data_IF_104758794036
#
_entry.id   IF_104758794036
#
_cell.length_a   1.000
_cell.length_b   1.000
_cell.length_c   1.000
_cell.angle_alpha   90.00
_cell.angle_beta   90.00
_cell.angle_gamma   90.00
#
_symmetry.space_group_name_H-M   'P 1'
#
loop_
_entity.id
_entity.type
_entity.pdbx_description
1 polymer ?
#
# COMPACT_ATOMS: atom_id res chain seq x y z
N UNK A 1 -27.75 23.22 -55.50
CA UNK A 1 -28.10 22.95 -53.56
C UNK A 1 -27.31 23.44 -53.04
N UNK A 2 -27.19 24.60 -52.48
CA UNK A 2 -26.01 24.99 -51.35
C UNK A 2 -25.78 24.11 -49.97
N UNK A 3 -24.86 22.97 -50.43
CA UNK A 3 -24.72 23.03 -48.63
C UNK A 3 -23.49 23.79 -48.20
N UNK A 4 -24.10 24.51 -47.14
CA UNK A 4 -23.11 25.19 -45.94
C UNK A 4 -21.88 24.90 -46.15
N UNK A 5 -20.71 25.39 -46.00
CA UNK A 5 -19.64 24.69 -45.53
C UNK A 5 -19.61 25.14 -43.74
N UNK A 6 -19.60 23.94 -42.86
CA UNK A 6 -19.14 24.74 -42.16
C UNK A 6 -17.50 24.60 -41.75
N UNK A 7 -17.26 25.83 -41.59
CA UNK A 7 -15.70 26.63 -41.94
C UNK A 7 -14.83 26.16 -39.78
N UNK A 8 -16.11 26.23 -39.29
CA UNK A 8 -15.95 26.01 -37.91
C UNK A 8 -16.84 25.68 -37.11
N UNK A 9 -17.14 25.10 -36.46
CA UNK A 9 -17.87 24.29 -35.28
C UNK A 9 -17.26 24.89 -33.74
N UNK A 10 -17.61 25.78 -33.18
CA UNK A 10 -17.65 26.85 -31.86
C UNK A 10 -18.33 25.56 -31.28
N UNK A 11 -17.88 24.67 -30.75
CA UNK A 11 -18.61 23.74 -29.47
C UNK A 11 -18.51 24.40 -28.05
N UNK A 12 -19.49 25.09 -27.62
CA UNK A 12 -19.55 25.63 -25.87
C UNK A 12 -19.01 24.48 -24.93
N UNK A 13 -18.13 24.45 -24.26
CA UNK A 13 -18.37 24.11 -23.13
C UNK A 13 -17.82 24.91 -22.25
N UNK A 14 -18.77 25.09 -20.96
CA UNK A 14 -18.90 25.67 -19.91
C UNK A 14 -18.69 24.84 -19.29
N UNK A 15 -17.50 25.61 -18.29
CA UNK A 15 -17.53 24.87 -16.87
C UNK A 15 -18.30 25.67 -15.81
N UNK A 16 -18.63 24.95 -15.25
CA UNK A 16 -18.74 25.21 -13.70
C UNK A 16 -17.94 24.74 -12.57
N UNK A 17 -17.12 25.85 -12.34
CA UNK A 17 -16.37 26.32 -11.19
C UNK A 17 -16.98 25.88 -9.66
N UNK A 18 -16.60 24.97 -9.18
CA UNK A 18 -16.78 25.02 -7.65
C UNK A 18 -16.34 26.41 -6.68
N UNK A 19 -16.81 27.18 -6.22
CA UNK A 19 -16.32 28.54 -5.39
C UNK A 19 -15.33 28.22 -4.18
N UNK A 20 -14.34 28.63 -5.02
CA UNK A 20 -13.24 28.73 -4.16
C UNK A 20 -11.67 29.06 -3.88
N UNK A 21 -11.26 28.85 -5.21
CA UNK A 21 -10.14 28.54 -5.25
C UNK A 21 -9.32 29.89 -6.46
N UNK A 22 -8.29 30.56 -6.08
CA UNK A 22 -7.34 31.37 -6.35
C UNK A 22 -6.79 30.56 -8.08
N UNK A 23 -6.74 31.08 -9.06
CA UNK A 23 -5.88 30.28 -10.24
C UNK A 23 -4.61 30.42 -9.93
N UNK A 24 -3.94 29.06 -10.24
CA UNK A 24 -2.66 29.03 -10.59
C UNK A 24 -2.47 27.36 -11.94
N UNK A 25 -2.61 28.08 -13.16
CA UNK A 25 -2.09 26.76 -14.30
C UNK A 25 -1.70 25.26 -14.01
N UNK A 26 -2.44 24.21 -14.54
CA UNK A 26 -2.71 24.33 -16.31
C UNK A 26 -3.07 22.75 -16.72
N UNK A 27 -4.43 23.03 -17.19
CA UNK A 27 -5.14 21.97 -17.80
C UNK A 27 -4.85 21.71 -18.96
N UNK A 28 -4.52 20.51 -19.87
CA UNK A 28 -4.03 20.59 -21.32
C UNK A 28 -5.27 19.21 -21.29
N UNK A 29 -5.77 19.89 -23.08
CA UNK A 29 -7.21 19.00 -23.87
C UNK A 29 -6.07 17.89 -24.39
N UNK A 30 -6.52 16.79 -24.71
CA UNK A 30 -6.47 15.99 -25.68
C UNK A 30 -7.82 15.73 -26.32
N UNK A 31 -7.63 15.23 -27.70
CA UNK A 31 -8.11 14.32 -28.58
C UNK A 31 -7.55 13.14 -29.01
N UNK A 32 -8.47 12.12 -28.62
CA UNK A 32 -8.55 10.70 -28.74
C UNK A 32 -9.31 10.92 -29.98
N UNK A 33 -8.89 10.13 -30.88
CA UNK A 33 -9.97 9.76 -32.51
C UNK A 33 -10.35 8.34 -32.20
N UNK A 34 -10.82 7.69 -32.89
CA UNK A 34 -11.12 6.39 -32.81
C UNK A 34 -10.46 5.65 -34.49
N UNK A 35 -10.48 4.71 -34.32
CA UNK A 35 -9.14 3.66 -35.13
C UNK A 35 -9.52 4.03 -36.43
N UNK A 36 -8.93 3.98 -37.53
CA UNK A 36 -9.26 4.47 -39.28
C UNK A 36 -9.77 5.90 -39.37
N UNK A 37 -9.18 7.25 -38.65
CA UNK A 37 -9.31 8.21 -38.90
C UNK A 37 -8.26 9.22 -39.89
N UNK A 38 -8.85 9.61 -40.78
CA UNK A 38 -7.96 9.87 -41.38
C UNK A 38 -7.28 11.83 -41.29
N UNK A 39 -6.39 11.75 -41.49
CA UNK A 39 -5.95 13.34 -41.06
C UNK A 39 -5.90 13.32 -39.66
N UNK A 40 -5.23 12.61 -38.67
CA UNK A 40 -5.33 12.81 -37.30
C UNK A 40 -4.11 14.14 -37.24
N UNK A 41 -3.07 14.21 -37.75
CA UNK A 41 -2.17 15.02 -37.44
C UNK A 41 -2.72 16.64 -38.28
N UNK A 42 -4.04 17.13 -38.71
CA UNK A 42 -4.43 17.89 -39.05
C UNK A 42 -5.53 19.25 -37.94
N UNK A 43 -5.80 18.02 -36.83
CA UNK A 43 -6.52 18.71 -35.72
C UNK A 43 -5.87 19.62 -34.96
N UNK A 44 -5.99 20.77 -34.52
CA UNK A 44 -5.44 21.61 -33.29
C UNK A 44 -6.55 21.98 -32.32
N UNK A 45 -5.83 22.48 -31.27
CA UNK A 45 -6.77 23.07 -29.98
C UNK A 45 -5.84 23.69 -29.70
N UNK A 46 -6.63 25.45 -29.37
CA UNK A 46 -6.08 26.42 -29.10
C UNK A 46 -7.20 26.95 -27.64
N UNK A 47 -6.85 27.47 -27.16
CA UNK A 47 -5.40 27.61 -26.48
C UNK A 47 -5.25 26.40 -26.01
N UNK A 48 -3.85 25.35 -25.69
CA UNK A 48 -3.40 24.38 -24.76
C UNK A 48 -2.57 24.72 -24.34
N UNK A 49 -1.95 25.04 -22.98
CA UNK A 49 -2.93 24.60 -22.29
C UNK A 49 -4.36 26.09 -22.24
N UNK A 50 -5.40 25.66 -21.50
CA UNK A 50 -6.30 26.71 -21.50
C UNK A 50 -6.80 26.75 -19.63
N UNK A 51 -6.78 28.31 -19.96
CA UNK A 51 -7.09 28.76 -18.15
C UNK A 51 -8.39 28.06 -18.02
N UNK A 52 -8.82 28.41 -16.42
CA UNK A 52 -10.27 28.05 -16.06
C UNK A 52 -10.92 29.38 -16.39
N UNK A 53 -12.57 28.57 -17.21
CA UNK A 53 -12.97 29.40 -17.90
C UNK A 53 -12.72 29.90 -19.42
N UNK A 54 -11.89 29.05 -19.68
CA UNK A 54 -11.36 29.45 -21.30
C UNK A 54 -12.12 28.86 -22.00
N UNK A 55 -12.33 29.72 -23.30
CA UNK A 55 -12.92 28.89 -24.43
C UNK A 55 -11.86 28.41 -24.96
N UNK A 56 -12.20 27.10 -25.38
CA UNK A 56 -10.84 26.57 -26.26
C UNK A 56 -11.49 26.27 -27.69
N UNK A 57 -11.05 26.15 -28.51
CA UNK A 57 -11.33 26.05 -29.53
C UNK A 57 -10.68 24.35 -30.74
N UNK A 58 -11.57 23.89 -31.29
CA UNK A 58 -10.85 22.64 -31.93
C UNK A 58 -11.05 23.03 -33.87
N UNK A 59 -9.72 22.94 -34.02
CA UNK A 59 -9.71 23.57 -35.28
C UNK A 59 -9.78 22.12 -36.24
N UNK A 60 -9.80 21.85 -37.36
CA UNK A 60 -9.52 20.79 -38.76
C UNK A 60 -8.59 21.55 -39.76
N UNK A 61 -8.02 21.24 -40.34
CA UNK A 61 -7.27 21.89 -40.98
C UNK A 61 -6.86 20.98 -42.62
N UNK A 62 -7.81 20.06 -42.55
CA UNK A 62 -7.94 18.99 -43.36
C UNK A 62 -8.75 19.00 -44.37
N UNK A 63 -9.02 18.33 -45.91
CA UNK A 63 -9.71 18.15 -46.87
C UNK A 63 -11.29 17.50 -46.92
N UNK A 64 -10.88 16.40 -45.66
CA UNK A 64 -12.13 15.47 -45.51
C UNK A 64 -13.60 15.92 -45.06
N UNK A 65 -14.20 15.19 -45.22
CA UNK A 65 -15.71 15.26 -44.78
C UNK A 65 -15.53 14.51 -42.82
N UNK A 66 -15.76 15.58 -42.14
CA UNK A 66 -15.93 15.00 -40.88
C UNK A 66 -17.48 14.45 -39.87
N UNK A 67 -17.39 13.03 -39.94
CA UNK A 67 -19.12 12.83 -39.43
C UNK A 67 -19.34 13.03 -38.17
N UNK A 68 -18.77 13.36 -37.59
CA UNK A 68 -18.80 13.55 -35.66
C UNK A 68 -17.31 13.85 -35.68
N UNK A 69 -17.73 14.75 -34.49
CA UNK A 69 -16.38 14.91 -33.15
C UNK A 69 -16.78 14.69 -32.17
N UNK A 70 -16.07 13.90 -31.01
CA UNK A 70 -16.74 13.97 -29.54
C UNK A 70 -15.70 14.39 -28.12
N UNK A 71 -15.76 15.27 -27.80
CA UNK A 71 -14.78 15.94 -26.52
C UNK A 71 -15.51 14.94 -25.55
N UNK A 72 -14.41 14.30 -25.03
CA UNK A 72 -14.37 13.60 -23.99
C UNK A 72 -13.87 14.52 -22.50
N UNK A 73 -14.90 15.17 -21.39
CA UNK A 73 -13.91 15.89 -20.67
C UNK A 73 -13.21 14.19 -19.76
N UNK A 74 -12.17 14.39 -19.38
CA UNK A 74 -11.61 13.76 -18.57
C UNK A 74 -10.53 14.60 -17.20
N UNK A 75 -11.52 14.45 -16.10
CA UNK A 75 -10.85 15.44 -14.85
C UNK A 75 -9.05 14.95 -14.93
N UNK A 76 -8.58 15.64 -15.25
CA UNK A 76 -6.89 15.55 -14.55
C UNK A 76 -6.88 16.18 -13.33
N UNK A 77 -7.34 14.25 -12.52
CA UNK A 77 -7.14 14.07 -10.93
C UNK A 77 -7.58 12.79 -10.40
N UNK A 78 -6.84 11.79 -11.69
CA UNK A 78 -6.65 10.30 -11.11
C UNK A 78 -5.42 10.64 -11.33
N UNK A 79 -4.20 10.73 -9.97
CA UNK A 79 -3.25 10.09 -9.80
C UNK A 79 -1.53 11.14 -10.30
N UNK A 80 -1.93 12.82 -10.93
CA UNK A 80 -0.97 13.21 -10.66
C UNK A 80 -0.80 15.00 -10.11
N UNK A 81 0.06 14.95 -9.48
CA UNK A 81 0.13 15.79 -8.47
C UNK A 81 1.71 16.60 -8.12
N UNK A 82 2.38 17.21 -8.57
CA UNK A 82 3.57 18.21 -8.54
C UNK A 82 4.69 17.96 -9.48
N UNK A 83 4.87 18.86 -9.71
CA UNK A 83 6.02 19.67 -10.49
C UNK A 83 7.58 19.35 -10.05
N UNK A 84 8.06 17.81 -10.06
CA UNK A 84 9.65 18.03 -9.85
C UNK A 84 10.30 17.96 -11.06
N UNK A 85 10.76 18.72 -11.29
CA UNK A 85 11.65 18.89 -12.78
C UNK A 85 12.56 17.55 -13.52
N UNK A 86 12.05 16.74 -14.28
CA UNK A 86 12.24 15.87 -14.90
C UNK A 86 12.29 14.50 -14.49
N UNK A 87 11.16 13.93 -14.87
CA UNK A 87 10.57 12.25 -14.64
C UNK A 87 10.63 11.48 -13.55
N UNK A 88 10.37 12.10 -12.46
CA UNK A 88 10.02 11.78 -11.15
C UNK A 88 8.59 11.55 -10.85
N UNK A 89 7.85 10.48 -11.21
CA UNK A 89 6.38 9.98 -10.53
C UNK A 89 5.94 10.64 -9.00
N UNK A 90 5.41 11.64 -8.74
CA UNK A 90 5.00 11.77 -7.22
C UNK A 90 3.89 11.55 -7.34
N UNK A 91 3.04 11.20 -5.92
CA UNK A 91 1.79 10.99 -5.48
C UNK A 91 1.84 11.56 -4.01
N UNK A 92 0.85 12.78 -4.40
CA UNK A 92 1.31 13.73 -2.98
C UNK A 92 -0.40 13.06 -2.30
N UNK A 93 -0.30 12.28 -1.32
CA UNK A 93 -1.45 12.13 -0.76
C UNK A 93 -2.47 13.35 0.01
N UNK A 94 -1.66 14.21 0.79
CA UNK A 94 -2.05 15.36 0.73
C UNK A 94 -3.81 15.96 -0.10
N UNK A 95 -3.32 15.46 -0.94
CA UNK A 95 -4.33 15.88 -2.44
C UNK A 95 -4.88 14.79 -3.04
N UNK A 96 -5.13 13.65 -2.57
CA UNK A 96 -5.94 12.32 -2.78
C UNK A 96 -7.25 12.65 -1.94
N UNK A 97 -8.37 12.33 -3.18
CA UNK A 97 -9.72 13.01 -2.46
C UNK A 97 -10.65 12.17 -2.77
N UNK A 98 -10.40 10.56 -3.54
CA UNK A 98 -10.90 9.44 -3.98
C UNK A 98 -10.07 8.75 -3.95
N UNK A 99 -10.51 7.42 -4.39
CA UNK A 99 -9.82 6.08 -4.24
C UNK A 99 -8.90 5.77 -5.12
N UNK A 100 -7.68 5.10 -4.97
CA UNK A 100 -6.19 5.96 -5.55
C UNK A 100 -5.49 4.39 -6.28
N UNK A 101 -5.62 3.88 -7.29
CA UNK A 101 -4.60 2.80 -7.70
C UNK A 101 -3.01 3.41 -8.27
N UNK A 102 -1.98 3.41 -7.44
CA UNK A 102 -0.39 3.31 -7.39
C UNK A 102 -0.09 2.82 -8.36
N UNK A 103 0.48 3.04 -9.49
CA UNK A 103 1.22 2.37 -10.49
C UNK A 103 2.48 2.23 -10.18
N UNK A 104 3.68 1.79 -11.24
CA UNK A 104 4.46 1.50 -10.91
C UNK A 104 5.60 2.59 -11.20
N UNK A 105 6.77 2.83 -10.58
CA UNK A 105 7.49 3.99 -10.50
C UNK A 105 7.36 5.09 -9.66
N UNK A 106 6.02 4.80 -8.61
CA UNK A 106 5.77 6.25 -7.83
C UNK A 106 6.54 6.56 -6.64
N UNK A 107 6.72 7.69 -6.32
CA UNK A 107 7.43 8.13 -5.11
C UNK A 107 5.68 8.76 -3.89
N UNK A 108 6.08 8.12 -3.04
CA UNK A 108 4.34 8.44 -2.12
C UNK A 108 5.15 9.84 -1.32
N UNK A 109 3.74 10.74 -0.97
CA UNK A 109 4.56 11.60 -0.03
C UNK A 109 3.43 12.18 0.75
N UNK A 110 3.83 12.50 1.90
CA UNK A 110 2.40 13.44 2.61
C UNK A 110 1.45 12.78 3.44
N UNK A 111 0.21 13.36 4.07
CA UNK A 111 -0.40 12.77 4.56
C UNK A 111 -1.49 12.75 4.31
N UNK A 112 -2.79 11.60 3.78
CA UNK A 112 -3.89 11.73 3.73
C UNK A 112 -4.73 12.40 4.73
N UNK A 113 -5.55 12.66 4.19
CA UNK A 113 -6.85 13.49 5.08
C UNK A 113 -8.08 12.65 5.12
N UNK A 114 -7.58 11.65 6.52
CA UNK A 114 -8.92 10.39 6.18
C UNK A 114 -10.12 10.97 7.25
N UNK A 115 -9.58 12.32 7.70
CA UNK A 115 -11.33 12.69 8.56
C UNK A 115 -12.46 12.95 7.30
N UNK A 116 -11.75 13.93 6.16
CA UNK A 116 -12.55 14.11 4.98
C UNK A 116 -12.86 13.30 4.06
N UNK A 117 -11.66 13.02 4.13
CA UNK A 117 -11.94 11.38 2.48
C UNK A 117 -11.14 10.28 3.01
N UNK A 118 -12.04 9.65 3.64
CA UNK A 118 -11.69 8.02 3.57
C UNK A 118 -11.60 7.34 2.67
N UNK A 119 -10.67 7.06 2.06
CA UNK A 119 -10.28 6.25 0.72
C UNK A 119 -9.35 5.64 0.62
N UNK A 120 -9.85 4.60 -0.37
CA UNK A 120 -8.91 3.39 -0.52
C UNK A 120 -7.70 3.59 -1.33
N UNK A 121 -6.19 3.30 -1.21
CA UNK A 121 -5.19 3.55 -1.14
C UNK A 121 -4.50 2.46 -1.78
N UNK A 122 -4.56 2.18 -2.85
CA UNK A 122 -3.79 0.28 -3.25
C UNK A 122 -2.51 0.61 -4.11
N UNK A 123 -1.68 -0.52 -4.59
CA UNK A 123 -1.02 -0.55 -5.46
C UNK A 123 -1.32 -1.65 -6.54
N UNK A 124 -0.79 -1.11 -7.66
CA UNK A 124 -1.03 -1.88 -8.68
C UNK A 124 -0.40 -3.27 -8.35
N UNK A 125 -1.17 -4.56 -9.48
CA UNK A 125 -0.02 -5.70 -9.65
C UNK A 125 1.26 -5.48 -10.12
N UNK A 126 2.63 -5.84 -9.93
CA UNK A 126 3.94 -6.12 -10.05
C UNK A 126 4.21 -4.38 -10.24
N UNK A 127 3.26 -3.63 -9.19
CA UNK A 127 4.41 -2.33 -9.11
C UNK A 127 5.44 -2.60 -7.96
N UNK A 128 6.22 -1.10 -8.11
CA UNK A 128 7.05 -0.68 -7.11
C UNK A 128 7.11 1.03 -6.84
N UNK A 129 7.22 1.13 -5.72
CA UNK A 129 7.18 2.19 -5.33
C UNK A 129 7.78 2.60 -4.15
N UNK A 130 8.10 3.79 -3.96
CA UNK A 130 8.90 4.63 -2.86
C UNK A 130 8.23 4.77 -1.64
N UNK A 131 8.49 4.61 -0.65
CA UNK A 131 7.98 5.70 0.43
C UNK A 131 8.42 7.00 0.88
N UNK A 132 8.00 7.91 1.02
CA UNK A 132 8.97 9.13 1.42
C UNK A 132 8.15 9.86 2.43
N UNK A 133 8.43 9.82 4.09
CA UNK A 133 7.18 10.56 4.61
C UNK A 133 5.84 10.20 4.84
N UNK A 134 5.31 9.37 4.36
CA UNK A 134 3.45 8.94 4.25
C UNK A 134 3.05 8.79 5.81
N UNK A 135 1.62 9.43 5.57
CA UNK A 135 1.15 9.33 7.10
C UNK A 135 -0.01 8.97 6.18
N UNK A 136 -1.21 7.80 6.66
CA UNK A 136 -2.53 7.23 6.05
C UNK A 136 -2.57 6.04 8.09
N UNK A 137 -3.72 7.21 8.63
CA UNK A 137 -3.81 6.54 9.83
C UNK A 137 -5.56 6.33 10.11
N UNK A 138 -5.83 5.16 9.77
CA UNK A 138 -7.04 4.91 9.11
C UNK A 138 -8.38 4.96 10.65
N UNK A 139 -9.43 5.46 10.71
CA UNK A 139 -10.21 5.63 11.88
C UNK A 139 -10.47 4.19 12.09
N UNK A 140 -10.54 4.24 13.29
CA UNK A 140 -11.04 2.86 13.65
C UNK A 140 -13.40 3.29 14.45
N UNK A 141 -13.26 4.27 14.76
CA UNK A 141 -14.85 5.04 14.52
C UNK A 141 -15.73 4.74 14.08
N UNK A 142 -15.15 4.53 12.76
CA UNK A 142 -15.84 4.46 11.57
C UNK A 142 -15.26 3.12 11.09
N UNK A 143 -16.96 2.65 11.18
CA UNK A 143 -17.41 1.19 10.46
C UNK A 143 -17.62 0.90 9.45
N UNK A 144 -18.19 1.90 8.45
CA UNK A 144 -18.56 2.21 7.35
C UNK A 144 -17.32 1.70 6.04
N UNK A 145 -15.92 1.46 6.98
CA UNK A 145 -14.76 1.66 5.98
C UNK A 145 -13.85 0.58 6.51
N UNK A 146 -13.59 -0.77 5.61
CA UNK A 146 -12.53 -1.60 6.00
C UNK A 146 -11.40 -1.68 5.54
N UNK A 147 -11.43 0.00 4.72
CA UNK A 147 -9.64 -0.15 3.73
C UNK A 147 -8.55 -0.59 4.62
N UNK A 148 -7.38 -1.08 4.33
CA UNK A 148 -6.14 -1.14 4.88
C UNK A 148 -5.79 0.48 4.62
N UNK A 149 -4.12 -0.07 5.41
CA UNK A 149 -3.38 1.84 5.33
C UNK A 149 -2.87 1.85 3.74
N UNK A 150 -2.61 0.53 3.54
CA UNK A 150 -2.63 0.16 1.97
C UNK A 150 -3.10 -0.95 1.60
N UNK A 151 -3.31 -1.10 0.38
CA UNK A 151 -3.69 -2.53 -0.30
C UNK A 151 -2.85 -3.16 -1.13
N UNK A 152 -2.85 -3.83 -1.20
CA UNK A 152 -1.95 -4.89 -2.39
C UNK A 152 -2.91 -5.20 -3.52
N UNK A 153 -2.87 -5.02 -4.84
CA UNK A 153 -3.87 -5.40 -5.87
C UNK A 153 -3.61 -6.59 -6.33
N UNK A 154 -2.19 -6.79 -6.42
CA UNK A 154 -1.11 -7.89 -6.82
C UNK A 154 0.43 -7.89 -5.79
N UNK A 155 1.15 -8.34 -6.92
CA UNK A 155 2.45 -8.58 -6.55
C UNK A 155 2.93 -7.21 -6.23
N UNK A 156 3.37 -7.03 -5.32
CA UNK A 156 3.58 -5.20 -5.28
C UNK A 156 5.49 -5.12 -4.39
N UNK A 157 6.73 -4.26 -4.55
CA UNK A 157 7.37 -4.10 -3.89
C UNK A 157 7.11 -2.15 -3.54
N UNK A 158 7.61 -2.46 -2.07
CA UNK A 158 7.42 -1.27 -0.61
C UNK A 158 8.93 -0.65 -0.70
N UNK A 159 9.42 0.08 -1.40
CA UNK A 159 10.67 0.83 -1.00
C UNK A 159 10.71 1.66 -0.15
N UNK A 160 11.22 1.73 0.82
CA UNK A 160 11.28 2.68 2.43
C UNK A 160 12.76 3.82 2.03
N UNK A 161 12.49 4.91 1.69
CA UNK A 161 13.32 5.69 1.23
C UNK A 161 14.11 5.96 3.21
N UNK A 162 15.90 6.05 2.71
CA UNK A 162 16.43 6.78 3.79
C UNK A 162 16.29 7.77 4.76
N UNK A 163 16.05 7.87 5.56
CA UNK A 163 16.31 8.88 6.50
C UNK A 163 14.48 9.19 6.76
N UNK A 164 13.29 8.86 6.13
CA UNK A 164 12.19 8.71 6.10
C UNK A 164 11.22 7.99 7.24
N UNK A 165 10.06 8.43 7.64
CA UNK A 165 9.08 7.80 8.49
C UNK A 165 7.69 7.65 8.04
N UNK A 166 7.29 6.65 7.87
CA UNK A 166 6.42 6.29 6.84
C UNK A 166 4.87 5.51 8.33
N UNK A 167 4.05 6.24 8.04
CA UNK A 167 2.65 5.57 9.10
C UNK A 167 1.64 5.24 8.26
N UNK A 168 1.52 4.08 8.42
CA UNK A 168 0.27 3.61 8.28
C UNK A 168 -0.65 2.38 9.47
N UNK A 169 -2.19 2.83 9.33
CA UNK A 169 -3.01 2.36 10.17
C UNK A 169 -4.25 2.24 9.48
N UNK A 170 -4.59 0.41 9.16
CA UNK A 170 -5.75 0.43 9.06
C UNK A 170 -7.46 1.02 9.58
N UNK A 171 -8.35 1.49 8.79
CA UNK A 171 -9.69 1.74 9.29
C UNK A 171 -10.44 0.56 10.41
N UNK A 172 -11.76 0.33 10.26
CA UNK A 172 -12.14 -0.43 11.51
C UNK A 172 -11.52 -2.17 11.09
N UNK A 173 -11.56 -2.52 11.90
CA UNK A 173 -10.78 -3.93 11.59
C UNK A 173 -9.73 -4.38 10.79
N UNK A 174 -9.02 -3.26 9.65
CA UNK A 174 -8.15 -3.44 8.90
C UNK A 174 -6.63 -3.63 9.18
N UNK A 175 -6.22 -3.99 8.27
CA UNK A 175 -4.00 -4.27 8.44
C UNK A 175 -4.08 -2.72 8.21
N UNK A 176 -2.39 -2.45 8.46
CA UNK A 176 -1.59 -1.62 8.61
C UNK A 176 -1.32 -1.52 6.69
N UNK A 177 -1.24 -2.83 6.36
CA UNK A 177 -1.21 -3.07 4.68
C UNK A 177 -1.75 -4.78 4.95
N UNK A 178 -2.36 -4.39 3.45
CA UNK A 178 -3.50 -5.55 3.48
C UNK A 178 -2.35 -6.07 1.76
N UNK A 179 -2.72 -7.68 1.77
CA UNK A 179 -1.77 -8.50 0.66
C UNK A 179 -2.91 -9.06 0.34
N UNK A 180 -3.35 -9.10 -1.02
CA UNK A 180 -4.06 -10.38 -1.37
C UNK A 180 -3.82 -11.57 -1.47
N UNK A 181 -4.99 -12.94 -0.93
CA UNK A 181 -4.79 -14.12 -1.37
C UNK A 181 -3.99 -14.43 -2.62
N UNK A 182 -2.74 -15.25 -2.22
CA UNK A 182 -1.89 -16.17 -3.55
C UNK A 182 -0.62 -14.95 -4.12
N UNK A 183 -1.00 -13.66 -3.18
CA UNK A 183 -0.26 -12.39 -4.34
C UNK A 183 1.41 -12.28 -3.33
N UNK A 184 2.21 -11.26 -3.74
CA UNK A 184 3.34 -10.85 -2.65
C UNK A 184 3.85 -9.91 -2.20
N UNK A 185 3.46 -9.23 -0.99
CA UNK A 185 4.05 -7.80 -1.01
C UNK A 185 5.96 -7.88 -0.73
N UNK A 186 6.63 -7.43 -1.24
CA UNK A 186 8.00 -7.21 -0.58
C UNK A 186 8.31 -5.90 -0.36
N UNK A 187 8.98 -6.09 0.71
CA UNK A 187 9.64 -4.43 1.58
C UNK A 187 11.07 -4.59 1.48
N UNK A 188 11.33 -3.60 0.86
CA UNK A 188 13.22 -3.07 1.00
C UNK A 188 13.08 -2.03 1.91
N UNK A 189 14.52 -1.71 1.79
CA UNK A 189 14.96 -0.36 2.58
C UNK A 189 16.35 -0.13 1.63
N UNK A 190 15.94 1.47 1.18
CA UNK A 190 17.21 1.65 0.45
C UNK A 190 18.65 0.98 1.10
N UNK A 191 19.72 1.68 0.07
CA UNK A 191 21.05 1.49 0.58
C UNK A 191 21.31 1.78 2.07
N UNK A 192 21.09 2.51 3.03
CA UNK A 192 21.57 2.59 4.21
C UNK A 192 20.51 1.92 5.31
N UNK A 193 19.25 1.55 4.68
CA UNK A 193 18.67 0.75 5.67
C UNK A 193 17.65 1.52 6.37
N UNK A 194 18.05 2.44 6.57
CA UNK A 194 17.41 3.75 7.37
C UNK A 194 15.78 4.46 7.49
N UNK A 195 15.51 3.83 6.38
CA UNK A 195 13.65 4.31 6.28
C UNK A 195 12.97 2.90 6.96
N UNK A 196 12.27 4.10 8.04
CA UNK A 196 10.82 3.38 9.11
C UNK A 196 9.73 3.03 8.16
N UNK A 197 8.83 1.97 8.99
CA UNK A 197 7.68 1.54 8.40
C UNK A 197 7.01 1.47 9.74
N UNK A 198 6.30 2.46 10.18
CA UNK A 198 5.11 1.89 11.19
C UNK A 198 3.71 1.32 10.75
N UNK A 199 3.67 0.37 10.49
CA UNK A 199 2.36 -0.54 10.13
C UNK A 199 1.26 -1.23 11.47
N UNK A 200 -0.07 -1.12 11.81
CA UNK A 200 -0.49 -0.72 12.31
C UNK A 200 -1.60 -1.57 12.16
N UNK A 201 -2.31 -2.65 12.18
CA UNK A 201 -3.17 -2.95 12.80
C UNK A 201 -4.58 -2.22 13.09
N UNK A 202 -5.93 -2.04 13.16
CA UNK A 202 -7.06 -1.77 13.77
C UNK A 202 -7.80 -2.56 14.16
N UNK A 203 -8.52 -2.53 15.31
CA UNK A 203 -9.93 -3.19 15.73
C UNK A 203 -9.37 -4.72 16.46
N UNK A 204 -10.36 -5.64 16.26
CA UNK A 204 -9.62 -6.68 16.76
C UNK A 204 -8.97 -7.97 15.61
N UNK A 205 -9.24 -7.45 14.38
CA UNK A 205 -8.96 -7.86 13.44
C UNK A 205 -7.78 -7.59 12.78
N UNK A 206 -7.07 -6.71 12.35
CA UNK A 206 -6.17 -5.87 11.82
C UNK A 206 -4.95 -6.08 12.50
N UNK A 207 -4.18 -7.21 10.82
CA UNK A 207 -2.58 -6.99 11.67
C UNK A 207 -2.05 -5.92 11.22
N UNK A 208 -0.76 -5.79 11.76
CA UNK A 208 0.16 -4.58 11.11
C UNK A 208 0.67 -4.68 9.96
N UNK A 209 1.18 -5.67 9.08
CA UNK A 209 1.21 -5.75 8.00
C UNK A 209 0.92 -7.46 7.53
N UNK A 210 -0.64 -7.82 6.42
CA UNK A 210 -1.42 -8.63 6.57
C UNK A 210 -2.59 -9.02 6.55
N UNK A 211 -3.45 -9.41 6.99
CA UNK A 211 -4.44 -9.33 6.73
C UNK A 211 -5.74 -8.60 7.83
N UNK A 212 -6.74 -8.55 7.46
CA UNK A 212 -7.98 -7.95 9.06
C UNK A 212 -8.77 -9.36 9.01
N UNK A 213 -9.94 -9.29 8.71
CA UNK A 213 -10.66 -10.08 9.64
C UNK A 213 -10.81 -11.27 8.03
N UNK A 214 -10.05 -11.56 7.03
CA UNK A 214 -10.12 -12.26 5.49
C UNK A 214 -8.55 -12.60 5.34
N UNK A 215 -8.05 -13.88 4.64
CA UNK A 215 -6.57 -14.18 4.41
C UNK A 215 -6.15 -13.09 3.53
N UNK A 216 -4.75 -13.42 3.92
CA UNK A 216 -3.93 -12.28 2.88
C UNK A 216 -2.55 -13.36 2.36
N UNK A 217 -2.21 -12.53 1.29
CA UNK A 217 -0.95 -13.65 0.63
C UNK A 217 0.46 -13.69 1.68
N UNK A 218 1.74 -13.31 0.65
CA UNK A 218 3.29 -13.95 1.28
C UNK A 218 3.61 -12.42 1.38
N UNK A 219 4.05 -12.46 2.37
CA UNK A 219 4.99 -11.49 3.12
C UNK A 219 6.53 -11.45 3.33
N UNK A 220 7.21 -10.59 2.18
CA UNK A 220 8.79 -11.03 2.17
C UNK A 220 9.24 -9.23 2.61
N UNK A 221 10.21 -9.25 3.77
CA UNK A 221 11.47 -8.32 3.95
C UNK A 221 12.71 -7.83 3.74
N UNK A 222 12.94 -7.63 3.22
CA UNK A 222 14.06 -7.68 2.36
C UNK A 222 15.47 -6.64 3.20
N UNK A 223 14.28 -5.70 3.78
CA UNK A 223 15.20 -4.28 4.62
C UNK A 223 14.50 -3.46 5.08
N UNK A 224 15.17 -2.36 5.66
CA UNK A 224 14.66 -1.48 6.43
C UNK A 224 14.51 -1.31 7.82
N UNK A 225 13.57 -0.94 8.96
CA UNK A 225 12.98 -0.63 10.00
C UNK A 225 11.49 -0.78 9.72
N UNK A 226 11.39 -1.72 10.09
CA UNK A 226 9.86 -2.54 10.40
C UNK A 226 9.39 -2.43 11.91
N UNK A 227 8.10 -1.69 12.02
CA UNK A 227 7.64 -1.72 13.36
C UNK A 227 6.26 -1.93 12.80
N UNK A 228 5.87 -3.45 13.48
CA UNK A 228 4.42 -3.79 13.03
C UNK A 228 3.39 -4.18 14.27
N UNK A 229 2.67 -3.44 14.07
CA UNK A 229 1.64 -3.50 15.42
C UNK A 229 0.26 -4.41 14.74
N UNK A 230 -0.19 -5.20 15.20
CA UNK A 230 -1.30 -5.77 15.38
C UNK A 230 -2.41 -5.10 16.07
N UNK A 231 -3.83 -5.55 16.17
CA UNK A 231 -5.12 -5.13 16.65
C UNK A 231 -5.23 -5.90 17.81
N UNK A 232 -6.33 -6.01 18.58
CA UNK A 232 -6.55 -6.93 19.43
C UNK A 232 -7.07 -8.01 19.02
N UNK A 233 -5.66 -9.04 19.39
CA UNK A 233 -5.62 -10.22 18.76
C UNK A 233 -5.30 -10.84 17.78
N UNK A 234 -4.38 -9.45 17.23
CA UNK A 234 -4.19 -10.11 15.54
C UNK A 234 -2.33 -9.52 15.76
N UNK A 235 -2.12 -10.39 14.69
CA UNK A 235 -0.42 -10.26 14.82
C UNK A 235 0.39 -8.72 14.46
N UNK A 236 1.39 -8.42 14.53
CA UNK A 236 2.06 -7.84 13.74
C UNK A 236 2.55 -8.12 12.59
N UNK A 237 3.11 -9.47 12.14
CA UNK A 237 3.25 -9.48 11.14
C UNK A 237 2.41 -11.03 10.73
N UNK A 238 1.59 -10.80 9.75
CA UNK A 238 1.13 -12.29 9.49
C UNK A 238 -0.94 -12.26 9.09
N UNK A 239 -1.35 -13.33 9.47
CA UNK A 239 -3.03 -13.02 9.11
C UNK A 239 -3.24 -13.12 10.77
N UNK A 240 -4.20 -11.50 9.90
CA UNK A 240 -5.30 -11.19 11.16
C UNK A 240 -6.11 -12.53 11.59
N UNK A 241 -6.93 -12.40 12.74
CA UNK A 241 -8.14 -13.52 13.30
C UNK A 241 -8.87 -13.69 12.44
N UNK A 242 -9.28 -14.96 11.81
CA UNK A 242 -10.54 -15.68 11.36
C UNK A 242 -9.67 -16.07 9.75
N UNK A 243 -8.45 -15.28 9.80
CA UNK A 243 -7.39 -15.26 8.28
C UNK A 243 -6.30 -16.29 8.25
N UNK A 244 -6.39 -16.76 7.01
CA UNK A 244 -5.22 -17.40 6.92
C UNK A 244 -3.86 -16.61 6.25
N UNK A 245 -2.70 -16.35 6.24
CA UNK A 245 -1.52 -16.07 5.69
C UNK A 245 -0.76 -16.27 4.96
N UNK A 246 -0.12 -16.25 3.67
CA UNK A 246 0.67 -17.26 2.97
C UNK A 246 1.89 -17.06 3.84
N UNK A 247 3.47 -17.15 3.18
CA UNK A 247 4.34 -17.51 3.86
C UNK A 247 4.92 -16.41 4.03
N UNK A 248 5.83 -16.05 5.29
CA UNK A 248 6.32 -14.91 5.60
C UNK A 248 7.48 -15.31 5.88
N UNK A 249 8.49 -14.50 5.27
CA UNK A 249 9.96 -14.66 4.96
C UNK A 249 10.81 -12.71 5.05
N UNK A 250 11.67 -13.24 5.99
CA UNK A 250 12.43 -11.96 6.65
C UNK A 250 13.84 -12.35 6.30
N UNK A 251 14.60 -11.66 5.33
CA UNK A 251 15.96 -11.69 5.04
C UNK A 251 16.09 -10.71 5.11
N UNK A 252 16.26 -9.47 5.35
CA UNK A 252 16.75 -8.48 5.97
C UNK A 252 16.21 -7.51 7.15
N UNK A 253 17.00 -6.08 7.42
CA UNK A 253 16.24 -5.13 8.34
C UNK A 253 16.15 -5.47 9.70
N UNK A 254 15.95 -4.54 10.06
CA UNK A 254 15.45 -4.14 11.81
C UNK A 254 13.73 -4.44 12.15
N UNK A 255 13.58 -5.58 12.52
CA UNK A 255 11.97 -5.89 12.25
C UNK A 255 11.44 -5.61 13.88
N UNK A 256 10.63 -4.97 14.31
CA UNK A 256 9.91 -4.83 15.82
C UNK A 256 8.90 -5.49 15.21
N UNK A 257 7.84 -6.97 15.69
CA UNK A 257 6.68 -7.10 15.33
C UNK A 257 5.86 -7.36 16.74
N UNK A 258 4.71 -7.14 16.92
CA UNK A 258 4.02 -6.65 18.44
C UNK A 258 2.41 -7.60 17.61
N UNK A 259 2.23 -8.73 18.79
CA UNK A 259 0.95 -9.27 18.46
C UNK A 259 0.44 -8.89 19.99
N UNK A 260 -1.35 -8.31 20.08
CA UNK A 260 -1.95 -8.20 21.16
C UNK A 260 -2.93 -9.55 21.02
N UNK A 261 -3.28 -9.70 22.53
CA UNK A 261 -4.47 -11.13 22.59
C UNK A 261 -3.49 -12.37 22.51
N UNK A 262 -4.43 -13.46 22.20
CA UNK A 262 -4.04 -14.56 21.92
C UNK A 262 -3.00 -14.33 20.25
N UNK A 263 -2.48 -13.65 20.02
CA UNK A 263 -1.79 -13.73 18.66
C UNK A 263 -0.10 -13.53 18.64
N UNK A 264 0.35 -14.31 17.95
CA UNK A 264 1.62 -14.64 17.93
C UNK A 264 2.06 -12.30 17.74
N UNK A 265 3.59 -12.35 17.18
CA UNK A 265 4.64 -11.09 17.01
C UNK A 265 4.33 -11.37 15.70
N UNK A 266 4.89 -12.80 15.10
CA UNK A 266 5.04 -12.90 13.69
C UNK A 266 4.11 -14.40 13.87
N UNK A 267 3.60 -14.34 12.86
CA UNK A 267 2.91 -15.53 12.53
C UNK A 267 0.76 -15.77 12.48
N UNK A 268 -0.23 -16.49 13.26
CA UNK A 268 -1.30 -16.19 13.33
C UNK A 268 -2.11 -15.17 13.73
N UNK A 269 -2.98 -14.80 14.22
CA UNK A 269 -3.60 -14.00 14.60
C UNK A 269 -4.37 -14.70 15.66
N UNK A 270 -4.86 -14.45 17.44
CA UNK A 270 -5.71 -14.78 17.92
C UNK A 270 -6.93 -15.50 17.54
N UNK A 271 -7.25 -16.08 18.83
CA UNK A 271 -8.21 -17.55 18.49
C UNK A 271 -9.34 -16.96 19.78
N UNK A 272 -10.07 -15.54 19.22
CA UNK A 272 -10.61 -15.19 20.65
C UNK A 272 -12.51 -15.29 20.86
N UNK A 273 -12.24 -16.63 19.96
CA UNK A 273 -13.76 -17.93 20.12
C UNK A 273 -13.58 -19.43 19.43
N UNK A 274 -14.06 -20.22 20.26
CA UNK A 274 -13.77 -21.51 20.44
C UNK A 274 -14.44 -21.86 18.57
N UNK A 275 -13.58 -22.62 17.86
CA UNK A 275 -13.23 -23.08 16.24
C UNK A 275 -12.99 -21.78 15.12
N UNK A 276 -12.24 -21.05 15.90
CA UNK A 276 -11.62 -19.47 15.03
C UNK A 276 -10.35 -20.37 14.86
N UNK A 277 -9.70 -20.28 13.97
CA UNK A 277 -8.04 -20.64 13.89
C UNK A 277 -7.78 -20.24 12.79
N UNK A 278 -6.50 -19.34 13.35
CA UNK A 278 -5.39 -18.55 11.54
C UNK A 278 -4.16 -19.55 11.25
N UNK A 279 -4.30 -19.53 9.87
CA UNK A 279 -3.33 -20.49 9.71
C UNK A 279 -1.87 -19.46 8.92
N UNK A 280 -0.70 -19.65 9.32
CA UNK A 280 0.14 -19.21 8.23
C UNK A 280 0.82 -20.04 7.27
N UNK A 281 1.50 -19.70 6.08
CA UNK A 281 2.62 -20.35 5.40
C UNK A 281 3.66 -20.50 6.38
N UNK A 282 5.09 -21.37 6.07
CA UNK A 282 6.49 -21.26 6.53
C UNK A 282 6.70 -19.82 6.91
N UNK A 283 7.28 -19.79 8.08
CA UNK A 283 7.93 -18.62 8.73
C UNK A 283 9.41 -18.81 8.27
N UNK A 284 9.73 -17.65 7.65
CA UNK A 284 11.52 -18.03 7.79
C UNK A 284 12.10 -16.52 7.74
N UNK A 285 13.14 -16.99 9.04
CA UNK A 285 13.90 -15.93 9.14
C UNK A 285 15.24 -16.43 8.92
N UNK A 286 16.29 -15.38 8.10
CA UNK A 286 17.53 -16.30 7.47
C UNK A 286 18.44 -15.07 8.51
N UNK A 287 19.79 -16.09 8.27
CA UNK A 287 20.98 -15.11 8.81
C UNK A 287 21.51 -13.83 8.34
N UNK A 288 20.67 -13.30 7.41
CA UNK A 288 21.07 -11.71 6.77
C UNK A 288 20.19 -10.75 7.42
N UNK A 289 19.57 -10.90 8.53
CA UNK A 289 18.58 -9.87 9.53
C UNK A 289 19.43 -9.23 10.15
N UNK A 290 19.18 -7.93 10.01
CA UNK A 290 19.75 -7.08 11.43
C UNK A 290 18.79 -7.37 13.01
N UNK A 291 17.84 -7.40 12.87
CA UNK A 291 17.54 -7.86 13.98
C UNK A 291 16.29 -8.49 13.92
N UNK A 292 15.08 -9.24 14.89
CA UNK A 292 14.03 -9.31 14.65
C UNK A 292 13.43 -9.55 16.45
N UNK A 293 12.72 -9.00 16.62
CA UNK A 293 12.43 -8.52 17.88
C UNK A 293 10.95 -8.81 17.81
N UNK A 294 10.34 -10.43 18.48
CA UNK A 294 8.84 -10.49 18.05
C UNK A 294 8.32 -10.86 19.56
N UNK A 295 6.72 -9.86 20.21
CA UNK A 295 6.36 -9.73 20.73
C UNK A 295 4.77 -10.28 20.93
N UNK A 296 4.69 -11.66 21.81
CA UNK A 296 3.31 -12.03 21.65
C UNK A 296 2.44 -11.45 22.39
N UNK A 297 1.09 -11.52 22.43
CA UNK A 297 -0.23 -11.03 23.45
C UNK A 297 -0.28 -11.79 24.35
N UNK A 298 -1.21 -11.35 25.20
CA UNK A 298 -1.47 -12.36 26.53
C UNK A 298 -2.10 -13.43 26.14
N UNK A 299 -1.94 -14.61 26.61
CA UNK A 299 -2.41 -16.41 25.93
C UNK A 299 -2.09 -16.57 24.66
N UNK A 300 -1.51 -15.89 24.04
CA UNK A 300 -0.94 -16.88 22.83
C UNK A 300 0.35 -17.61 23.27
N UNK A 301 0.34 -18.57 22.42
CA UNK A 301 1.62 -19.77 22.70
C UNK A 301 2.61 -19.87 22.42
N UNK A 302 3.03 -18.74 20.92
CA UNK A 302 4.34 -18.46 20.86
C UNK A 302 4.42 -16.84 20.74
N UNK A 303 5.61 -16.23 20.07
CA UNK A 303 5.82 -14.95 19.66
C UNK A 303 5.98 -14.77 18.03
N UNK A 304 6.88 -16.41 18.02
CA UNK A 304 6.46 -16.88 16.20
C UNK A 304 5.93 -17.72 15.54
N UNK A 305 5.07 -18.23 14.92
CA UNK A 305 4.37 -18.97 14.78
C UNK A 305 2.80 -18.96 15.33
N UNK A 306 1.89 -20.28 15.49
CA UNK A 306 0.36 -20.38 14.95
C UNK A 306 -0.04 -19.92 16.60
N UNK A 307 -1.49 -19.25 16.18
CA UNK A 307 -1.90 -19.15 17.29
C UNK A 307 -2.29 -20.44 18.39
N UNK A 308 -3.13 -20.14 18.94
CA UNK A 308 -3.59 -21.48 20.03
C UNK A 308 -3.97 -23.08 19.59
N UNK A 309 -5.01 -22.33 18.77
CA UNK A 309 -5.86 -23.78 17.64
C UNK A 309 -5.40 -23.18 16.56
N UNK A 310 -4.39 -22.59 16.14
CA UNK A 310 -4.18 -22.46 14.68
C UNK A 310 -3.13 -23.19 14.21
N UNK A 311 -2.69 -23.19 12.95
CA UNK A 311 -1.59 -24.03 12.23
C UNK A 311 -0.08 -23.17 11.66
N UNK A 312 1.15 -23.26 11.75
CA UNK A 312 2.05 -22.35 10.60
C UNK A 312 2.38 -23.59 9.76
N UNK A 313 3.22 -23.26 9.05
CA UNK A 313 4.60 -24.37 8.40
C UNK A 313 5.24 -24.52 8.81
N UNK A 314 6.46 -24.59 7.86
CA UNK A 314 7.85 -24.75 9.12
C UNK A 314 8.32 -23.35 9.57
N UNK A 315 8.73 -23.26 11.12
CA UNK A 315 9.35 -22.37 11.49
C UNK A 315 11.00 -22.12 11.60
N UNK A 316 11.48 -21.93 10.49
CA UNK A 316 13.10 -21.49 9.88
C UNK A 316 13.79 -20.21 10.18
N UNK A 317 14.47 -20.23 11.66
CA UNK A 317 15.35 -19.00 11.97
C UNK A 317 16.91 -19.55 11.89
N UNK A 318 17.52 -18.65 10.83
CA UNK A 318 18.95 -18.78 10.28
C UNK A 318 19.13 -17.29 11.96
N UNK A 319 20.60 -18.08 11.76
CA UNK A 319 21.41 -17.09 13.04
C UNK A 319 21.27 -17.10 14.53
N UNK A 320 21.12 -16.24 15.60
CA UNK A 320 20.83 -16.47 16.44
C UNK A 320 19.81 -16.33 17.24
N UNK A 321 19.01 -17.10 18.01
CA UNK A 321 17.65 -16.22 18.62
C UNK A 321 18.27 -16.23 20.37
N UNK A 322 17.41 -15.44 20.90
CA UNK A 322 17.67 -14.58 22.13
C UNK A 322 16.50 -14.79 23.25
N UNK A 323 16.52 -15.22 24.06
CA UNK A 323 15.15 -15.47 24.86
C UNK A 323 15.27 -14.36 25.94
N UNK A 324 13.99 -13.79 26.63
CA UNK A 324 14.33 -12.82 27.91
C UNK A 324 13.76 -13.47 28.64
N UNK A 325 12.84 -14.80 28.86
CA UNK A 325 12.60 -15.76 29.84
C UNK A 325 11.07 -15.61 30.03
N UNK A 326 10.19 -14.88 29.11
CA UNK A 326 9.35 -14.86 28.88
C UNK A 326 8.91 -15.92 27.15
N UNK A 327 8.52 -16.94 27.37
CA UNK A 327 7.52 -18.01 26.73
C UNK A 327 8.17 -17.98 25.47
N UNK A 328 9.25 -18.48 24.99
CA UNK A 328 9.29 -19.28 23.37
C UNK A 328 9.12 -20.57 23.42
N UNK A 329 8.09 -21.04 22.71
CA UNK A 329 7.90 -22.62 22.16
C UNK A 329 7.40 -22.22 20.94
N UNK A 330 9.00 -22.86 20.44
CA UNK A 330 8.62 -22.85 19.02
C UNK A 330 7.67 -24.07 18.39
N UNK A 331 6.44 -23.20 17.56
CA UNK A 331 5.45 -23.37 16.86
C UNK A 331 5.24 -24.86 15.95
N UNK A 332 6.05 -25.52 15.61
CA UNK A 332 6.14 -26.31 14.85
C UNK A 332 6.52 -27.54 14.88
N UNK A 333 5.83 -28.62 14.65
CA UNK A 333 6.15 -30.16 15.37
C UNK A 333 7.52 -30.85 14.34
N UNK A 334 8.54 -31.04 15.39
CA UNK A 334 9.97 -31.44 15.12
C UNK A 334 11.02 -30.18 14.62
N UNK A 335 12.35 -30.32 15.44
CA UNK A 335 13.73 -29.73 15.61
C UNK A 335 13.33 -28.21 16.11
N UNK A 336 14.22 -27.89 16.98
CA UNK A 336 15.80 -27.99 17.22
C UNK A 336 16.34 -29.03 18.03
N UNK A 337 17.29 -30.25 17.32
CA UNK A 337 18.52 -30.77 18.20
C UNK A 337 19.39 -29.42 18.24
N UNK A 338 20.01 -29.40 19.12
CA UNK A 338 21.41 -28.79 19.78
C UNK A 338 21.72 -27.39 19.86
N UNK A 339 21.49 -26.81 20.93
CA UNK A 339 22.36 -26.06 21.58
C UNK A 339 23.60 -25.16 20.79
N UNK A 340 23.83 -23.47 20.70
CA UNK A 340 25.16 -22.66 20.79
C UNK A 340 24.66 -21.59 22.18
N UNK A 341 24.92 -21.29 23.33
CA UNK A 341 25.22 -20.27 24.18
C UNK A 341 26.03 -19.23 23.26
N UNK A 342 26.05 -17.84 23.41
CA UNK A 342 27.29 -17.05 23.80
C UNK A 342 26.08 -15.60 24.62
N UNK A 343 26.92 -15.22 25.62
CA UNK A 343 26.31 -13.76 26.18
C UNK A 343 26.90 -12.61 25.57
N UNK A 344 26.45 -11.03 25.23
CA UNK A 344 27.36 -9.89 24.99
C UNK A 344 28.60 -10.06 24.97
N UNK A 345 29.35 -9.76 24.07
CA UNK A 345 31.21 -9.37 24.98
C UNK A 345 30.43 -7.50 24.96
N UNK A 346 30.61 -7.04 26.29
CA UNK A 346 31.01 -5.81 26.68
C UNK A 346 32.51 -5.48 26.68
N UNK A 347 32.57 -4.60 25.79
CA UNK A 347 33.87 -3.91 25.98
C UNK A 347 33.71 -2.81 24.89
N UNK A 348 35.01 -1.63 25.20
CA UNK A 348 35.08 -1.38 26.75
C UNK A 348 34.57 -0.39 27.20
#
# INVERSE_FOLDING_TARGET
>A
MNSKFIKSLALTATMLAASGISAMADDTYNVKMANGTQDADKWTISPNPAQKGEKVTLTYSGKLKVKSVTAKYTPANSGNNGGGTTGEKILDLAKVTDDVVIEDGYTVIGTLDVENYPVCVSIADGATIILDNISIMGRSDDYDYEYAGLECEGDATIILKDGTTNNLRGYCDAGGIYIQPGKTLTIKGETEGTGVLNAKGNGGYGAGIGSGGTSCGNIVIEGGVINAEGGEGSPGIGAGTLGDCGNITITGGTITAIGHGEAAGIGGGGCWLPYVSSHCGNITITDGVTSVTATKGEGAPCAIGPCKDGGCGTVTIGGKVYYDGSDYVNGGDSYLTQETLVYPVYLP
#
